data_IF_604940661003
#
_entry.id   IF_604940661003
#
_cell.length_a   1.000
_cell.length_b   1.000
_cell.length_c   1.000
_cell.angle_alpha   90.00
_cell.angle_beta   90.00
_cell.angle_gamma   90.00
#
_symmetry.space_group_name_H-M   'P 1'
#
loop_
_entity.id
_entity.type
_entity.pdbx_description
1 polymer ?
#
# COMPACT_ATOMS: atom_id res chain seq x y z
N UNK A 1 -10.84 7.91 16.20
CA UNK A 1 -11.34 7.25 16.72
C UNK A 1 -12.44 7.84 16.78
N UNK A 2 -13.25 8.96 17.36
CA UNK A 2 -14.40 9.62 17.85
C UNK A 2 -14.89 10.49 15.70
N UNK A 3 -13.68 10.92 15.73
CA UNK A 3 -13.80 11.88 14.48
C UNK A 3 -14.55 10.81 13.59
N UNK A 4 -13.44 9.80 13.12
CA UNK A 4 -13.62 8.77 11.95
C UNK A 4 -15.37 7.95 12.05
N UNK A 5 -15.41 7.91 13.56
CA UNK A 5 -16.64 6.67 13.73
C UNK A 5 -18.03 8.08 13.45
N UNK A 6 -17.81 9.09 13.35
CA UNK A 6 -18.91 9.79 13.56
C UNK A 6 -19.19 11.16 12.43
N UNK A 7 -17.96 11.22 11.63
CA UNK A 7 -18.14 12.32 10.30
C UNK A 7 -18.73 12.01 9.58
N UNK A 8 -18.92 10.37 9.44
CA UNK A 8 -19.66 10.27 8.12
C UNK A 8 -21.69 10.53 8.50
N UNK A 9 -21.89 10.96 9.36
CA UNK A 9 -23.12 11.16 9.81
C UNK A 9 -23.33 12.19 9.59
N UNK A 10 -22.19 13.16 9.89
CA UNK A 10 -22.56 14.79 9.40
C UNK A 10 -22.48 15.02 8.04
N UNK A 11 -21.77 14.46 7.53
CA UNK A 11 -21.72 14.33 5.68
C UNK A 11 -22.72 13.78 5.10
N UNK A 12 -23.29 12.56 5.85
CA UNK A 12 -24.51 12.62 5.17
C UNK A 12 -25.71 13.70 5.45
N UNK A 13 -26.21 13.88 6.43
CA UNK A 13 -27.08 14.93 6.81
C UNK A 13 -26.50 16.42 5.85
N UNK A 14 -27.88 17.17 4.82
CA UNK A 14 -27.55 17.90 3.77
C UNK A 14 -26.98 19.59 4.19
N UNK A 15 -27.30 19.64 5.50
CA UNK A 15 -27.29 21.17 6.65
C UNK A 15 -26.21 20.92 6.97
N UNK A 16 -25.40 20.06 7.58
CA UNK A 16 -24.05 20.01 8.20
C UNK A 16 -23.10 19.77 7.10
N UNK A 17 -23.43 19.28 6.14
CA UNK A 17 -22.19 18.59 5.04
C UNK A 17 -21.09 19.66 4.67
N UNK A 18 -21.32 20.84 4.42
CA UNK A 18 -20.23 21.37 3.94
C UNK A 18 -19.35 21.95 4.97
N UNK A 19 -20.21 21.99 6.22
CA UNK A 19 -19.23 22.30 8.05
C UNK A 19 -18.16 20.93 8.20
N UNK A 20 -18.94 19.94 7.69
CA UNK A 20 -17.97 18.63 8.26
C UNK A 20 -17.07 18.37 6.94
N UNK A 21 -17.17 18.80 5.77
CA UNK A 21 -16.32 18.86 5.20
C UNK A 21 -14.98 19.38 4.81
N UNK A 22 -14.89 20.48 5.84
CA UNK A 22 -14.13 21.60 5.90
C UNK A 22 -13.46 20.89 7.35
N UNK A 23 -14.25 19.87 8.23
CA UNK A 23 -13.50 19.48 9.34
C UNK A 23 -12.34 18.38 8.69
N UNK A 24 -13.24 17.77 7.60
CA UNK A 24 -12.32 16.87 6.96
C UNK A 24 -10.98 16.88 6.12
N UNK A 25 -10.87 18.54 5.42
CA UNK A 25 -10.04 18.84 5.21
C UNK A 25 -9.10 19.55 6.15
N UNK A 26 -9.32 19.95 6.83
CA UNK A 26 -8.57 20.18 8.31
C UNK A 26 -7.64 19.00 9.12
N UNK A 27 -8.71 17.83 9.60
CA UNK A 27 -7.83 17.01 9.74
C UNK A 27 -6.97 16.14 8.87
N UNK A 28 -7.10 15.93 7.01
CA UNK A 28 -6.01 15.38 6.57
C UNK A 28 -5.17 16.17 6.25
N UNK A 29 -5.28 17.58 6.44
CA UNK A 29 -4.02 18.68 6.62
C UNK A 29 -2.75 18.36 7.63
N UNK A 30 -3.93 18.29 8.66
CA UNK A 30 -2.75 17.96 9.87
C UNK A 30 -2.50 16.14 9.90
N UNK A 31 -3.16 15.31 9.77
CA UNK A 31 -2.62 14.04 9.25
C UNK A 31 -1.30 14.34 7.91
N UNK A 32 -1.54 14.94 6.85
CA UNK A 32 -0.78 14.80 5.88
C UNK A 32 0.71 15.64 6.58
N UNK A 33 0.99 16.61 7.16
CA UNK A 33 1.65 17.70 8.46
C UNK A 33 2.52 16.19 9.33
N UNK A 34 1.36 16.04 10.10
CA UNK A 34 2.49 14.69 11.40
C UNK A 34 2.94 13.71 10.83
N UNK A 35 2.24 13.14 9.71
CA UNK A 35 2.17 11.51 8.90
C UNK A 35 2.88 11.78 7.59
N UNK A 36 3.86 11.32 7.09
CA UNK A 36 4.31 11.60 5.39
C UNK A 36 3.34 10.38 4.60
N UNK A 37 2.33 9.88 5.29
CA UNK A 37 1.54 8.59 4.13
C UNK A 37 1.45 8.61 2.55
N UNK A 38 1.97 9.47 2.37
CA UNK A 38 2.06 10.08 0.91
C UNK A 38 0.50 10.66 0.32
N UNK A 39 0.19 10.23 -0.77
CA UNK A 39 -0.91 10.57 -1.30
C UNK A 39 -2.63 10.39 -0.51
N UNK A 40 -2.39 9.38 0.52
CA UNK A 40 -3.52 8.87 1.04
C UNK A 40 -4.65 10.18 1.80
N UNK A 41 -3.84 11.44 2.31
CA UNK A 41 -5.14 12.80 2.47
C UNK A 41 -5.57 12.93 1.58
N UNK A 42 -4.96 13.25 0.42
CA UNK A 42 -5.47 13.99 -1.14
C UNK A 42 -6.53 13.22 -1.45
N UNK A 43 -6.27 11.82 -1.46
CA UNK A 43 -7.10 10.72 -2.20
C UNK A 43 -8.72 10.78 -0.91
N UNK A 44 -8.53 10.90 -0.15
CA UNK A 44 -9.50 10.55 0.80
C UNK A 44 -10.47 12.07 0.62
N UNK A 45 -9.61 13.47 1.06
CA UNK A 45 -10.23 14.46 0.77
C UNK A 45 -11.24 14.47 -0.73
N UNK A 46 -10.43 14.03 -1.49
CA UNK A 46 -11.28 14.08 -3.49
C UNK A 46 -12.37 12.74 -3.02
N UNK A 47 -12.51 11.63 -2.03
CA UNK A 47 -13.45 10.75 -2.62
C UNK A 47 -14.49 11.31 -1.66
N UNK A 48 -14.12 11.85 -0.60
CA UNK A 48 -15.33 12.65 0.47
C UNK A 48 -16.33 13.53 -0.72
N UNK A 49 -16.03 13.73 -1.28
CA UNK A 49 -16.79 14.65 -2.53
C UNK A 49 -17.96 13.84 -2.67
N UNK A 50 -18.34 12.69 -3.29
CA UNK A 50 -18.86 11.63 -2.90
C UNK A 50 -20.08 11.86 -2.24
N UNK A 51 -19.93 12.25 -1.04
CA UNK A 51 -20.98 12.77 -0.43
C UNK A 51 -21.57 14.33 -0.95
N UNK A 52 -21.35 14.21 -1.82
CA UNK A 52 -22.12 15.70 -2.10
C UNK A 52 -22.48 15.49 -3.36
N UNK A 53 -23.84 16.51 -3.66
CA UNK A 53 -24.99 16.13 -5.02
C UNK A 53 -24.04 16.17 -6.28
N UNK A 54 -24.14 15.23 -7.21
CA UNK A 54 -23.60 15.06 -8.60
C UNK A 54 -23.75 16.53 -9.67
N UNK A 55 -24.63 17.32 -9.34
CA UNK A 55 -24.87 18.68 -10.01
C UNK A 55 -24.06 20.04 -9.88
N UNK A 56 -23.21 19.53 -8.31
CA UNK A 56 -22.16 20.53 -8.18
C UNK A 56 -20.82 21.33 -9.11
N UNK A 57 -20.39 19.98 -9.35
CA UNK A 57 -19.36 20.36 -10.35
C UNK A 57 -19.65 21.01 -11.98
N UNK A 58 -20.88 20.77 -12.01
CA UNK A 58 -21.37 21.41 -13.47
C UNK A 58 -21.81 22.78 -13.06
N UNK A 59 -22.21 23.17 -11.62
CA UNK A 59 -22.74 24.57 -11.34
C UNK A 59 -21.49 25.35 -11.04
N UNK A 60 -20.94 24.62 -10.51
CA UNK A 60 -19.22 25.42 -10.56
C UNK A 60 -18.42 25.77 -11.91
N UNK A 61 -18.44 24.89 -12.75
CA UNK A 61 -18.05 25.21 -13.65
C UNK A 61 -18.71 25.92 -14.79
N UNK A 62 -20.09 26.27 -14.46
CA UNK A 62 -21.09 26.84 -15.06
C UNK A 62 -20.67 28.92 -14.68
N UNK A 63 -20.63 29.01 -13.28
CA UNK A 63 -20.41 29.91 -12.22
C UNK A 63 -18.96 30.60 -12.96
N UNK A 64 -17.83 29.45 -12.91
CA UNK A 64 -16.52 29.83 -13.27
C UNK A 64 -16.35 30.74 -14.57
N UNK A 65 -17.06 29.63 -15.77
CA UNK A 65 -17.22 30.37 -17.11
C UNK A 65 -18.36 31.32 -17.52
N UNK A 66 -18.72 31.82 -16.47
CA UNK A 66 -20.02 32.56 -16.47
C UNK A 66 -21.08 32.84 -17.58
N UNK A 67 -20.96 31.34 -17.84
CA UNK A 67 -21.98 30.65 -18.30
C UNK A 67 -23.44 31.06 -18.24
N UNK A 68 -24.50 31.29 -18.49
CA UNK A 68 -26.13 31.32 -17.81
C UNK A 68 -26.38 30.07 -17.52
N UNK A 69 -26.29 29.83 -16.23
CA UNK A 69 -26.46 28.06 -15.77
C UNK A 69 -27.94 27.71 -15.72
N UNK A 70 -27.98 27.11 -16.96
CA UNK A 70 -29.42 26.50 -16.69
C UNK A 70 -28.75 25.58 -16.20
N UNK A 71 -28.79 25.06 -15.26
CA UNK A 71 -28.66 23.69 -14.62
C UNK A 71 -30.08 23.76 -14.45
N UNK A 72 -30.55 23.15 -14.77
CA UNK A 72 -32.41 22.25 -14.70
C UNK A 72 -32.25 21.42 -13.54
N UNK A 73 -32.27 21.62 -12.09
CA UNK A 73 -32.37 21.16 -11.20
C UNK A 73 -33.18 19.87 -11.85
N UNK A 74 -32.84 18.38 -11.80
CA UNK A 74 -33.54 17.31 -12.56
C UNK A 74 -34.53 16.87 -11.60
N UNK A 75 -35.63 17.61 -12.24
CA UNK A 75 -36.30 17.04 -11.16
C UNK A 75 -36.93 15.76 -11.09
N UNK A 76 -35.88 15.25 -10.66
CA UNK A 76 -36.96 13.48 -10.87
C UNK A 76 -38.08 13.19 -10.63
N UNK A 77 -38.55 12.76 -11.83
CA UNK A 77 -40.01 12.49 -11.90
C UNK A 77 -40.72 12.11 -10.53
N UNK A 78 -41.49 12.83 -9.80
CA UNK A 78 -41.97 12.74 -8.44
C UNK A 78 -43.43 12.10 -8.48
N UNK A 79 -43.24 10.75 -9.38
CA UNK A 79 -44.56 9.91 -9.36
C UNK A 79 -44.96 9.17 -10.01
N UNK A 80 -43.85 8.60 -11.23
CA UNK A 80 -43.99 7.55 -12.02
C UNK A 80 -43.12 5.86 -10.68
N UNK A 81 -43.90 5.04 -10.23
CA UNK A 81 -43.64 4.04 -9.61
C UNK A 81 -42.24 3.83 -10.41
N UNK A 82 -41.29 3.20 -9.84
CA UNK A 82 -39.80 2.62 -10.37
C UNK A 82 -40.10 1.51 -11.59
N UNK A 83 -40.46 2.22 -12.31
CA UNK A 83 -39.87 0.58 -14.03
C UNK A 83 -39.08 -0.31 -13.19
N UNK A 84 -39.59 -1.41 -13.60
CA UNK A 84 -38.62 -2.90 -13.64
C UNK A 84 -37.51 -2.03 -14.35
N UNK A 85 -36.68 -2.76 -13.61
CA UNK A 85 -34.79 -2.25 -14.16
C UNK A 85 -34.77 -3.17 -15.96
N UNK A 86 -34.76 -2.43 -17.29
CA UNK A 86 -34.29 -2.55 -18.41
C UNK A 86 -32.81 -3.62 -18.18
N UNK A 87 -32.83 -3.96 -19.11
CA UNK A 87 -31.39 -4.94 -19.44
C UNK A 87 -30.39 -4.02 -18.94
N UNK A 88 -30.11 -2.34 -19.12
CA UNK A 88 -29.29 -1.79 -18.95
C UNK A 88 -29.27 -1.84 -17.12
N UNK A 89 -30.41 -2.08 -17.12
CA UNK A 89 -30.37 -1.93 -15.02
C UNK A 89 -29.99 -3.22 -14.40
N UNK A 90 -30.31 -4.80 -15.10
CA UNK A 90 -29.75 -5.59 -15.09
C UNK A 90 -28.26 -5.98 -15.11
N UNK A 91 -27.59 -5.35 -16.12
CA UNK A 91 -26.05 -4.99 -16.14
C UNK A 91 -25.41 -4.68 -15.24
N UNK A 92 -25.98 -2.98 -14.77
CA UNK A 92 -25.43 -2.25 -13.81
C UNK A 92 -25.39 -2.68 -12.65
N UNK A 93 -26.25 -4.09 -11.78
CA UNK A 93 -26.32 -4.64 -10.91
C UNK A 93 -25.45 -5.77 -11.13
N UNK A 94 -25.50 -6.56 -12.60
CA UNK A 94 -24.37 -7.99 -12.13
C UNK A 94 -23.12 -7.26 -12.27
N UNK A 95 -22.81 -6.05 -12.60
CA UNK A 95 -21.51 -5.12 -12.40
C UNK A 95 -21.13 -5.10 -10.76
N UNK A 96 -22.47 -4.23 -10.40
CA UNK A 96 -22.08 -4.00 -8.90
C UNK A 96 -21.71 -5.07 -8.17
N UNK A 97 -22.96 -6.20 -8.51
CA UNK A 97 -22.51 -7.58 -7.43
C UNK A 97 -20.97 -8.35 -7.63
N UNK A 98 -20.87 -8.41 -9.02
CA UNK A 98 -19.56 -8.55 -9.25
C UNK A 98 -18.27 -7.71 -8.56
N UNK A 99 -18.62 -6.36 -8.41
CA UNK A 99 -17.49 -5.65 -7.51
C UNK A 99 -17.97 -5.63 -6.12
N UNK A 100 -18.79 -5.94 -5.79
CA UNK A 100 -18.76 -6.31 -4.29
C UNK A 100 -18.36 -7.44 -4.02
N UNK A 101 -18.35 -8.29 -4.72
CA UNK A 101 -18.06 -9.86 -4.54
C UNK A 101 -16.18 -9.54 -4.70
N UNK A 102 -15.91 -8.50 -5.89
CA UNK A 102 -14.39 -8.84 -6.00
C UNK A 102 -13.55 -7.68 -4.12
N UNK A 103 -14.48 -7.08 -3.83
CA UNK A 103 -14.07 -6.19 -2.29
C UNK A 103 -14.10 -7.22 -1.73
N UNK A 104 -14.94 -8.28 -1.61
CA UNK A 104 -14.60 -9.58 -0.49
C UNK A 104 -13.53 -10.44 -0.41
N UNK A 105 -13.55 -10.81 -1.51
CA UNK A 105 -12.65 -11.98 -2.07
C UNK A 105 -11.63 -11.26 -2.16
N UNK A 106 -10.84 -10.21 -2.91
CA UNK A 106 -9.47 -10.03 -2.47
C UNK A 106 -8.77 -9.42 -1.14
N UNK A 107 -9.46 -9.19 -0.51
CA UNK A 107 -8.68 -9.19 0.84
C UNK A 107 -8.68 -10.47 1.49
N UNK A 108 -9.77 -11.34 1.88
CA UNK A 108 -9.47 -12.62 1.70
C UNK A 108 -8.56 -13.62 1.27
N UNK A 109 -8.00 -13.19 -0.18
CA UNK A 109 -7.20 -13.93 -0.62
C UNK A 109 -5.96 -14.71 0.10
N UNK A 110 -5.26 -13.80 1.03
CA UNK A 110 -4.57 -14.03 1.91
C UNK A 110 -4.58 -15.19 3.06
N UNK A 111 -5.61 -15.27 3.43
CA UNK A 111 -5.70 -16.99 3.57
C UNK A 111 -5.72 -18.18 2.89
N UNK A 112 -5.31 -17.92 1.45
CA UNK A 112 -5.29 -19.17 0.03
C UNK A 112 -3.85 -19.00 0.64
N UNK A 113 -3.18 -18.42 1.15
CA UNK A 113 -1.19 -18.36 0.59
C UNK A 113 -0.80 -19.07 2.02
N UNK A 114 -1.74 -19.55 3.18
CA UNK A 114 -1.08 -20.05 4.13
C UNK A 114 -0.30 -19.30 5.32
N UNK A 115 0.56 -19.56 6.29
CA UNK A 115 1.61 -18.99 6.68
C UNK A 115 1.35 -17.59 7.13
N UNK A 116 2.06 -16.75 7.44
CA UNK A 116 1.88 -15.71 7.88
C UNK A 116 2.40 -14.14 7.10
N UNK A 117 1.23 -13.99 6.32
CA UNK A 117 0.96 -12.83 5.58
C UNK A 117 1.63 -11.36 5.64
N UNK A 118 2.06 -10.99 7.28
CA UNK A 118 2.41 -9.85 7.45
C UNK A 118 4.03 -10.29 6.90
N UNK A 119 4.62 -11.34 6.90
CA UNK A 119 6.09 -11.89 6.33
C UNK A 119 6.12 -11.84 4.93
N UNK A 120 5.55 -12.84 4.84
CA UNK A 120 5.21 -13.31 3.30
C UNK A 120 5.10 -12.10 2.23
N UNK A 121 3.69 -11.54 2.60
CA UNK A 121 3.36 -10.10 1.77
C UNK A 121 2.74 -10.79 0.79
N UNK A 122 2.55 -12.26 0.24
CA UNK A 122 1.82 -12.43 -0.71
C UNK A 122 -0.09 -12.28 -0.44
N UNK A 123 -0.71 -11.43 -1.13
CA UNK A 123 -1.81 -11.43 -0.84
C UNK A 123 -2.01 -10.16 0.18
N UNK A 124 -0.67 -9.20 0.62
CA UNK A 124 -1.04 -8.11 1.39
C UNK A 124 -1.49 -6.79 0.58
N UNK A 125 -1.63 -6.39 -0.03
CA UNK A 125 -1.86 -5.37 -1.22
C UNK A 125 -3.50 -5.79 -1.28
N UNK A 126 -4.07 -4.85 -1.13
CA UNK A 126 -5.77 -5.19 -0.82
C UNK A 126 -6.04 -6.08 0.16
N UNK A 127 -5.26 -6.20 1.09
CA UNK A 127 -5.40 -7.11 2.84
C UNK A 127 -6.08 -6.11 3.48
N UNK A 128 -6.91 -6.20 4.43
CA UNK A 128 -7.41 -5.37 5.14
C UNK A 128 -6.39 -5.41 6.77
N UNK A 129 -4.46 -6.10 6.65
CA UNK A 129 -3.82 -5.86 7.41
C UNK A 129 -2.68 -5.15 6.81
N UNK A 130 -3.04 -4.12 6.63
CA UNK A 130 -1.55 -3.16 6.14
C UNK A 130 -1.51 -2.05 7.56
N UNK A 131 -2.35 -2.16 8.32
CA UNK A 131 -2.40 -1.22 9.77
C UNK A 131 -1.98 -2.49 10.64
N UNK A 132 -1.55 -3.77 10.57
CA UNK A 132 -0.88 -4.41 11.63
C UNK A 132 0.86 -4.55 11.49
N UNK A 133 1.51 -4.70 10.41
CA UNK A 133 2.61 -4.09 10.54
C UNK A 133 3.50 -3.45 10.09
N UNK A 134 5.01 -3.59 11.02
CA UNK A 134 6.14 -2.91 10.69
C UNK A 134 7.27 -3.54 10.36
N UNK A 135 7.55 -3.27 8.97
CA UNK A 135 9.04 -4.05 8.74
C UNK A 135 9.96 -2.98 8.49
N UNK A 136 11.04 -3.46 8.92
CA UNK A 136 12.27 -2.60 8.76
C UNK A 136 13.24 -3.33 8.07
N UNK A 137 14.11 -3.77 7.05
CA UNK A 137 14.93 -4.59 6.63
C UNK A 137 16.46 -4.26 5.60
N UNK A 138 17.03 -4.42 5.53
CA UNK A 138 18.31 -4.26 4.51
C UNK A 138 18.29 -5.79 3.92
N UNK A 139 19.00 -5.58 2.30
CA UNK A 139 18.85 -6.00 1.14
C UNK A 139 20.57 -5.91 0.42
N UNK A 140 21.04 -7.09 -0.07
CA UNK A 140 22.31 -7.21 -0.38
C UNK A 140 22.52 -8.34 -1.42
N UNK A 141 22.26 -7.46 -2.92
CA UNK A 141 22.38 -8.64 -3.98
C UNK A 141 23.77 -8.95 -4.08
N UNK A 142 24.10 -10.77 -4.25
CA UNK A 142 25.30 -11.18 -4.76
C UNK A 142 25.28 -11.70 -6.58
N UNK A 143 25.71 -11.21 -7.12
CA UNK A 143 26.33 -11.53 -8.37
C UNK A 143 26.98 -12.32 -8.75
N UNK A 144 26.46 -13.54 -9.96
CA UNK A 144 27.90 -14.72 -10.37
C UNK A 144 27.74 -14.85 -11.56
N UNK A 145 28.95 -14.56 -12.19
CA UNK A 145 28.67 -15.43 -13.47
C UNK A 145 29.11 -16.28 -13.71
N UNK A 146 27.77 -16.95 -14.20
CA UNK A 146 28.04 -18.64 -14.47
C UNK A 146 29.22 -19.27 -15.42
N UNK A 147 30.04 -18.64 -15.68
CA UNK A 147 31.15 -18.93 -16.84
C UNK A 147 32.26 -19.09 -16.18
N UNK A 148 32.48 -17.38 -15.82
CA UNK A 148 34.21 -16.92 -15.15
C UNK A 148 33.94 -17.12 -13.97
N UNK A 149 32.54 -17.60 -13.39
CA UNK A 149 32.94 -17.87 -11.67
C UNK A 149 32.63 -16.29 -10.70
N UNK A 150 33.29 -15.08 -11.48
CA UNK A 150 33.37 -14.19 -10.91
C UNK A 150 32.02 -13.40 -9.99
N UNK A 151 32.13 -13.04 -8.89
CA UNK A 151 31.22 -12.99 -7.74
C UNK A 151 31.46 -10.99 -7.55
N UNK A 152 30.02 -10.79 -7.14
CA UNK A 152 30.23 -9.11 -7.61
C UNK A 152 28.90 -9.23 -5.99
N UNK A 153 29.10 -8.06 -4.74
CA UNK A 153 28.18 -7.35 -4.33
C UNK A 153 27.77 -6.39 -4.40
N UNK A 154 26.27 -6.45 -4.94
CA UNK A 154 25.55 -5.12 -5.59
C UNK A 154 23.92 -4.63 -4.46
N UNK A 155 24.96 -3.38 -3.43
CA UNK A 155 24.14 -3.20 -2.89
C UNK A 155 22.99 -1.89 -3.51
N UNK A 156 21.55 -2.04 -2.97
CA UNK A 156 20.25 -1.75 -3.76
C UNK A 156 20.20 -0.02 -4.36
N UNK A 157 21.31 0.44 -3.69
CA UNK A 157 21.63 2.10 -3.81
C UNK A 157 22.62 2.56 -4.68
N UNK A 158 23.25 1.18 -5.81
CA UNK A 158 22.95 1.52 -6.90
C UNK A 158 22.36 1.54 -8.06
N UNK A 159 21.03 1.22 -8.11
CA UNK A 159 19.63 0.95 -8.62
C UNK A 159 18.70 2.23 -7.99
N UNK A 160 18.32 2.23 -6.78
CA UNK A 160 16.96 3.04 -6.13
C UNK A 160 17.53 3.97 -5.32
N UNK A 161 16.63 4.74 -5.39
CA UNK A 161 16.84 5.95 -4.25
C UNK A 161 16.36 5.53 -2.67
N UNK A 162 17.02 6.46 -1.89
CA UNK A 162 17.13 5.86 -0.29
C UNK A 162 15.19 5.22 -0.09
N UNK A 163 14.64 6.29 -0.47
CA UNK A 163 12.90 5.71 -0.01
C UNK A 163 12.59 4.14 -0.67
N UNK A 164 12.94 4.16 -2.06
CA UNK A 164 12.76 2.60 -2.97
C UNK A 164 13.52 1.17 -2.47
N UNK A 165 14.54 1.66 -1.97
CA UNK A 165 15.46 0.33 -1.07
C UNK A 165 14.95 0.29 -0.17
N UNK A 166 14.22 1.55 0.84
CA UNK A 166 13.75 0.69 1.92
C UNK A 166 12.25 0.43 2.11
N UNK A 167 11.48 0.52 0.55
CA UNK A 167 10.38 -0.46 0.59
C UNK A 167 10.82 -1.44 0.00
N UNK A 168 11.78 -1.75 -0.84
CA UNK A 168 11.81 -2.85 -1.41
C UNK A 168 12.75 -3.59 -0.29
N UNK A 169 13.41 -3.84 0.19
CA UNK A 169 14.08 -4.35 1.37
C UNK A 169 13.29 -5.29 2.32
N UNK A 170 11.78 -4.90 1.94
CA UNK A 170 10.81 -5.43 3.46
C UNK A 170 9.92 -6.27 2.69
N UNK A 171 9.44 -6.03 0.86
CA UNK A 171 9.18 -6.61 -0.32
C UNK A 171 9.54 -7.45 -0.78
N UNK A 172 9.01 -9.32 -0.99
CA UNK A 172 8.77 -9.95 -1.92
C UNK A 172 9.30 -9.71 -3.32
N UNK A 173 8.53 -9.10 -3.36
CA UNK A 173 8.21 -8.91 -5.10
C UNK A 173 8.80 -7.70 -5.46
N UNK A 174 9.16 -6.81 -4.86
CA UNK A 174 10.07 -5.61 -5.36
C UNK A 174 11.94 -6.21 -4.88
N UNK A 175 12.01 -7.18 -4.17
CA UNK A 175 13.48 -7.52 -4.28
C UNK A 175 13.47 -8.43 -5.86
N UNK A 176 12.45 -9.61 -5.85
CA UNK A 176 12.53 -9.88 -7.51
C UNK A 176 12.76 -9.12 -8.00
N UNK A 177 11.65 -8.26 -8.24
CA UNK A 177 12.02 -7.32 -9.91
C UNK A 177 13.40 -6.26 -9.76
N UNK A 178 13.70 -6.15 -8.69
CA UNK A 178 15.42 -5.70 -8.84
C UNK A 178 16.25 -6.69 -9.41
N UNK A 179 16.20 -8.06 -8.46
CA UNK A 179 17.03 -9.19 -9.00
C UNK A 179 16.94 -9.23 -10.70
N UNK A 180 15.83 -9.15 -11.11
CA UNK A 180 16.08 -9.34 -12.87
C UNK A 180 16.05 -8.09 -13.45
N UNK A 181 16.43 -7.05 -13.09
CA UNK A 181 16.57 -5.45 -13.40
C UNK A 181 18.75 -6.07 -13.12
N UNK A 182 19.06 -6.32 -12.32
CA UNK A 182 20.35 -6.89 -12.00
C UNK A 182 20.87 -8.00 -12.73
N UNK A 183 20.04 -9.07 -12.91
CA UNK A 183 20.56 -9.82 -13.95
C UNK A 183 20.76 -9.53 -15.22
N UNK A 184 19.26 -8.94 -16.11
CA UNK A 184 20.06 -8.38 -17.36
C UNK A 184 21.15 -7.23 -17.57
N UNK A 185 21.24 -6.41 -16.84
CA UNK A 185 22.21 -5.76 -16.45
C UNK A 185 23.76 -5.62 -16.44
N UNK A 186 23.91 -6.92 -15.89
CA UNK A 186 25.29 -7.80 -15.63
C UNK A 186 25.57 -9.08 -16.88
N UNK A 187 23.93 -9.18 -17.62
CA UNK A 187 24.64 -10.59 -18.38
C UNK A 187 24.75 -9.19 -20.20
N UNK A 188 23.80 -7.97 -20.08
CA UNK A 188 24.55 -7.04 -21.23
C UNK A 188 26.15 -6.87 -21.34
N UNK A 189 26.69 -6.48 -19.86
CA UNK A 189 27.87 -6.60 -19.68
C UNK A 189 28.63 -7.17 -20.30
N UNK A 190 28.88 -8.40 -19.11
CA UNK A 190 29.50 -9.05 -19.35
C UNK A 190 29.40 -10.80 -20.32
N UNK A 191 28.23 -10.42 -21.22
CA UNK A 191 27.80 -11.16 -22.27
C UNK A 191 27.74 -12.48 -21.74
N UNK A 192 27.33 -12.85 -20.68
CA UNK A 192 27.09 -14.55 -19.93
C UNK A 192 26.20 -14.63 -18.99
N UNK A 193 25.67 -15.15 -18.89
CA UNK A 193 24.04 -15.77 -17.85
C UNK A 193 24.51 -15.62 -16.62
N UNK A 194 24.25 -14.79 -15.89
CA UNK A 194 24.40 -14.53 -13.70
C UNK A 194 23.25 -15.52 -13.40
N UNK A 195 23.99 -15.80 -12.03
CA UNK A 195 22.77 -15.88 -10.88
C UNK A 195 22.73 -14.88 -10.31
N UNK A 196 21.83 -14.49 -9.47
CA UNK A 196 21.91 -13.45 -8.69
C UNK A 196 20.78 -13.98 -7.12
N UNK A 197 21.79 -13.40 -5.85
CA UNK A 197 21.12 -14.15 -4.96
C UNK A 197 21.19 -12.72 -4.04
N UNK A 198 20.17 -13.24 -3.00
CA UNK A 198 19.89 -11.89 -2.09
C UNK A 198 20.12 -12.14 -0.87
N UNK A 199 20.81 -11.51 -0.27
CA UNK A 199 20.49 -11.78 1.22
C UNK A 199 19.46 -10.67 1.90
N UNK A 200 18.57 -11.22 2.22
CA UNK A 200 17.97 -9.82 3.28
C UNK A 200 17.15 -10.46 4.21
N UNK A 201 17.37 -9.46 5.04
CA UNK A 201 17.21 -9.74 7.10
C UNK A 201 16.12 -8.58 7.35
N UNK A 202 15.53 -8.80 7.93
CA UNK A 202 13.81 -8.43 7.86
C UNK A 202 13.49 -8.68 9.56
N UNK A 203 13.36 -7.52 10.34
CA UNK A 203 12.43 -7.58 11.46
C UNK A 203 10.72 -7.21 11.52
N UNK A 204 10.09 -7.68 11.77
CA UNK A 204 8.47 -8.08 11.98
C UNK A 204 7.79 -7.60 13.36
N UNK A 205 7.52 -6.34 13.54
CA UNK A 205 7.25 -5.04 14.60
C UNK A 205 8.15 -5.87 16.31
N UNK A 206 8.74 -5.45 16.01
CA UNK A 206 10.14 -5.35 17.02
C UNK A 206 10.24 -7.00 17.08
N UNK A 207 10.19 -7.84 16.72
CA UNK A 207 11.44 -9.10 16.19
C UNK A 207 12.68 -9.02 16.13
N UNK A 208 13.34 -9.85 16.65
CA UNK A 208 14.86 -10.15 15.89
C UNK A 208 14.44 -10.08 14.11
N UNK A 209 15.74 -9.61 13.79
CA UNK A 209 15.67 -9.58 12.25
C UNK A 209 16.02 -10.83 11.73
N UNK A 210 15.35 -11.51 11.02
CA UNK A 210 15.68 -12.85 10.24
C UNK A 210 15.43 -12.66 9.11
N UNK A 211 16.15 -13.66 8.19
CA UNK A 211 16.04 -13.99 6.60
C UNK A 211 14.76 -13.99 5.87
N UNK A 212 14.27 -13.06 5.23
CA UNK A 212 13.22 -13.09 4.38
C UNK A 212 13.42 -13.92 3.35
N UNK A 213 14.34 -13.75 2.45
CA UNK A 213 14.61 -14.94 1.63
C UNK A 213 15.65 -15.71 1.33
N UNK A 214 15.47 -17.10 0.75
CA UNK A 214 16.36 -17.77 0.95
C UNK A 214 17.83 -17.33 0.24
N UNK A 215 18.85 -17.34 0.83
CA UNK A 215 20.12 -16.77 0.26
C UNK A 215 20.60 -17.77 -1.22
N UNK A 216 20.16 -18.86 -0.63
CA UNK A 216 21.12 -20.00 -1.94
C UNK A 216 20.05 -20.02 -3.33
N UNK A 217 18.72 -19.42 -3.29
CA UNK A 217 18.01 -20.06 -4.18
C UNK A 217 18.66 -18.85 -5.79
N UNK A 218 18.74 -19.04 -6.78
CA UNK A 218 19.01 -18.37 -7.95
C UNK A 218 17.21 -17.34 -8.42
N UNK A 219 17.25 -15.90 -7.48
CA UNK A 219 15.95 -15.14 -8.05
C UNK A 219 16.13 -14.38 -9.75
N UNK A 220 17.46 -14.38 -10.47
CA UNK A 220 16.86 -14.59 -11.85
C UNK A 220 16.00 -15.65 -12.74
N UNK A 221 15.80 -16.77 -11.84
CA UNK A 221 15.29 -17.94 -12.36
C UNK A 221 13.65 -18.21 -12.25
N UNK A 222 13.53 -17.09 -10.96
CA UNK A 222 12.20 -17.33 -10.29
C UNK A 222 11.16 -16.00 -10.89
N UNK A 223 9.87 -16.70 -11.30
CA UNK A 223 8.78 -15.76 -11.87
C UNK A 223 8.38 -15.26 -10.87
N UNK A 224 7.67 -13.63 -11.06
CA UNK A 224 6.45 -13.43 -10.48
C UNK A 224 4.84 -13.74 -10.81
N UNK A 225 4.16 -14.04 -9.75
CA UNK A 225 3.12 -14.56 -10.38
C UNK A 225 2.02 -14.44 -8.79
N UNK A 226 0.90 -15.34 -8.79
CA UNK A 226 -0.10 -15.05 -7.47
C UNK A 226 -0.04 -16.57 -7.35
N UNK A 227 0.99 -17.09 -7.46
CA UNK A 227 1.03 -18.69 -7.11
C UNK A 227 2.13 -18.51 -5.29
N UNK A 228 2.18 -19.24 -4.56
CA UNK A 228 3.01 -19.35 -3.70
C UNK A 228 4.13 -19.49 -3.92
N UNK A 229 4.89 -18.27 -3.29
CA UNK A 229 6.98 -18.73 -3.09
C UNK A 229 7.93 -19.20 -2.61
N UNK A 230 8.13 -20.34 -2.59
CA UNK A 230 9.17 -21.14 -1.71
C UNK A 230 10.08 -20.87 -1.69
N UNK A 231 10.72 -19.72 -2.08
CA UNK A 231 12.01 -19.06 -1.79
C UNK A 231 12.10 -17.54 -0.80
N UNK A 232 10.82 -17.89 -0.13
CA UNK A 232 10.27 -16.62 0.95
C UNK A 232 10.30 -18.02 2.54
N UNK A 233 11.03 -17.30 3.00
CA UNK A 233 11.10 -17.88 4.32
C UNK A 233 10.52 -18.13 5.33
N UNK A 234 9.90 -18.74 6.29
CA UNK A 234 9.21 -18.47 7.13
C UNK A 234 9.01 -17.44 8.12
N UNK A 235 7.92 -16.87 8.79
CA UNK A 235 8.21 -15.69 9.61
C UNK A 235 9.11 -16.06 11.11
N UNK A 236 9.43 -15.00 11.60
CA UNK A 236 10.68 -15.44 13.11
C UNK A 236 9.25 -15.98 14.12
N UNK A 237 9.48 -16.49 14.73
CA UNK A 237 8.23 -16.92 15.59
C UNK A 237 8.51 -16.51 17.17
N UNK A 238 10.02 -15.80 17.35
CA UNK A 238 10.40 -15.24 18.64
C UNK A 238 9.11 -13.72 19.24
N UNK A 239 9.21 -13.58 20.48
CA UNK A 239 8.33 -12.25 20.79
C UNK A 239 9.08 -11.29 20.63
N UNK A 240 8.28 -10.05 20.60
CA UNK A 240 9.21 -8.75 20.28
C UNK A 240 10.66 -8.71 21.08
N UNK A 241 10.79 -7.74 20.30
CA UNK A 241 12.50 -7.48 21.93
C UNK A 241 11.89 -6.36 22.85
N UNK A 242 11.61 -6.83 24.02
CA UNK A 242 11.04 -5.84 25.44
C UNK A 242 12.53 -5.10 25.51
N UNK A 243 12.83 -4.20 24.96
CA UNK A 243 14.29 -3.00 25.89
C UNK A 243 13.41 -2.41 26.85
N UNK A 244 14.07 -3.17 28.39
CA UNK A 244 14.06 -2.29 29.18
C UNK A 244 14.39 -0.43 29.35
N UNK A 245 13.80 -0.02 29.61
CA UNK A 245 14.30 1.84 29.78
C UNK A 245 15.74 1.07 30.65
N UNK A 246 17.22 1.35 30.59
CA UNK A 246 18.11 1.47 31.57
C UNK A 246 18.00 3.08 32.28
N UNK A 247 17.22 2.64 33.33
CA UNK A 247 17.48 3.95 34.72
C UNK A 247 19.11 4.82 34.62
N UNK A 248 19.43 4.91 33.48
CA UNK A 248 20.79 5.86 34.12
C UNK A 248 21.09 6.90 32.78
N UNK A 249 19.71 7.76 32.93
CA UNK A 249 20.47 9.75 32.85
C UNK A 249 20.04 10.21 34.86
N UNK A 250 20.59 9.34 35.58
CA UNK A 250 20.68 10.38 36.69
C UNK A 250 21.81 11.62 35.84
N UNK A 251 20.98 12.87 35.52
CA UNK A 251 21.95 14.00 35.23
C UNK A 251 23.00 14.57 36.47
N UNK A 252 24.12 13.98 36.28
CA UNK A 252 24.99 14.61 37.29
C UNK A 252 24.92 16.32 37.34
N UNK A 253 24.07 16.52 38.36
CA UNK A 253 24.55 18.05 39.06
C UNK A 253 25.38 18.57 39.30
N UNK A 254 25.34 20.07 38.75
CA UNK A 254 27.02 21.02 38.71
C UNK A 254 26.90 21.17 40.11
N UNK A 255 28.19 21.32 40.70
CA UNK A 255 28.53 21.21 42.38
C UNK A 255 27.89 22.69 42.67
N UNK A 256 27.82 22.59 44.21
CA UNK A 256 27.89 23.54 45.17
C UNK A 256 28.73 22.82 46.64
#
# INVERSE_FOLDING_TARGET
>A
MLFDSTIVLFLLWRRTRPFAYVVVVGFHVVTFVLFPIGMFPFIMVTAALVFFDPSWPRALIARVRRLPATVRPSVADQGAPPAAPGWKGRVALGAALVYAFLQVVLPLRTHAYGGNVLWHEQGMRFSWRVMTREKNGSATFMVRDSVTGRQWHVPPSQYLTRLQEREMAVQPDLILQLAHQIARDYEATTHHPVEVRADVRVSLNGRMSEPLVDPTVDLAREEDGLGPKAWILPAPEGPPVHLRPTRSARAGGPGA
#
